data_IF_925950817059
#
_entry.id   IF_925950817059
#
_cell.length_a   1.000
_cell.length_b   1.000
_cell.length_c   1.000
_cell.angle_alpha   90.00
_cell.angle_beta   90.00
_cell.angle_gamma   90.00
#
_symmetry.space_group_name_H-M   'P 1'
#
loop_
_entity.id
_entity.type
_entity.pdbx_description
1 polymer ?
#
# COMPACT_ATOMS: atom_id res chain seq x y z
N UNK A 1 16.03 0.46 -5.92
CA UNK A 1 14.57 -0.31 -6.19
C UNK A 1 13.94 0.76 -6.89
N UNK A 2 13.19 0.52 -8.36
CA UNK A 2 12.77 1.81 -9.41
C UNK A 2 12.92 3.14 -9.03
N UNK A 3 11.74 3.04 -8.01
CA UNK A 3 11.80 4.37 -7.54
C UNK A 3 12.90 5.90 -7.26
N UNK A 4 14.09 4.95 -6.24
CA UNK A 4 15.27 5.35 -6.78
C UNK A 4 16.39 5.94 -7.61
N UNK A 5 15.74 5.20 -8.62
CA UNK A 5 16.37 4.85 -10.33
C UNK A 5 15.70 5.69 -10.52
N UNK A 6 14.63 6.55 -11.40
CA UNK A 6 13.78 7.18 -11.58
C UNK A 6 13.57 8.29 -11.30
N UNK A 7 13.44 8.42 -9.83
CA UNK A 7 13.14 9.72 -9.04
C UNK A 7 11.87 9.72 -8.96
N UNK A 8 11.88 10.54 -7.59
CA UNK A 8 10.47 10.07 -6.50
C UNK A 8 9.37 10.75 -7.10
N UNK A 9 9.74 12.04 -8.01
CA UNK A 9 8.71 12.87 -8.75
C UNK A 9 7.77 12.70 -10.29
N UNK A 10 8.86 11.37 -10.88
CA UNK A 10 8.45 10.88 -12.15
C UNK A 10 7.74 9.75 -11.67
N UNK A 11 6.29 9.60 -10.70
CA UNK A 11 5.07 9.00 -10.86
C UNK A 11 5.00 8.08 -12.17
N UNK A 12 4.82 8.67 -13.41
CA UNK A 12 4.06 7.95 -14.53
C UNK A 12 5.69 6.98 -15.23
N UNK A 13 6.93 7.87 -14.88
CA UNK A 13 7.88 6.69 -15.46
C UNK A 13 8.14 5.40 -14.33
N UNK A 14 7.58 5.88 -13.02
CA UNK A 14 7.85 4.66 -12.16
C UNK A 14 7.09 3.30 -12.25
N UNK A 15 5.97 3.67 -12.72
CA UNK A 15 4.14 3.31 -12.91
C UNK A 15 4.88 2.43 -13.96
N UNK A 16 5.05 2.58 -14.92
CA UNK A 16 5.57 2.14 -16.35
C UNK A 16 6.68 1.46 -16.60
N UNK A 17 7.59 1.78 -15.43
CA UNK A 17 9.02 0.60 -15.47
C UNK A 17 8.66 -0.35 -14.52
N UNK A 18 7.70 -0.29 -13.55
CA UNK A 18 7.47 -1.24 -12.79
C UNK A 18 6.63 -2.55 -14.10
N UNK A 19 5.79 -1.92 -14.94
CA UNK A 19 4.65 -2.83 -15.24
C UNK A 19 5.78 -3.40 -16.71
N UNK A 20 6.83 -2.79 -17.02
CA UNK A 20 7.28 -3.15 -18.26
C UNK A 20 8.50 -4.57 -17.25
N UNK A 21 9.08 -4.04 -16.26
CA UNK A 21 9.71 -5.14 -15.30
C UNK A 21 8.77 -6.33 -14.77
N UNK A 22 7.34 -6.12 -14.81
CA UNK A 22 6.30 -7.45 -14.69
C UNK A 22 6.07 -8.53 -15.97
N UNK A 23 6.21 -7.33 -16.85
CA UNK A 23 5.79 -8.27 -18.73
C UNK A 23 7.39 -9.03 -18.82
N UNK A 24 8.45 -8.34 -18.63
CA UNK A 24 9.68 -8.99 -19.24
C UNK A 24 10.03 -10.44 -17.98
N UNK A 25 9.13 -9.88 -17.19
CA UNK A 25 9.82 -11.32 -15.92
C UNK A 25 8.69 -12.43 -16.03
N UNK A 26 7.63 -12.24 -17.07
CA UNK A 26 7.17 -13.02 -16.95
C UNK A 26 6.59 -14.16 -16.21
N UNK A 27 6.67 -13.65 -15.11
CA UNK A 27 6.37 -14.28 -13.69
C UNK A 27 5.24 -14.96 -13.49
N UNK A 28 5.02 -16.36 -13.13
CA UNK A 28 3.80 -17.07 -12.71
C UNK A 28 3.41 -16.39 -11.24
N UNK A 29 2.63 -16.25 -10.80
CA UNK A 29 2.23 -16.00 -9.70
C UNK A 29 2.08 -16.10 -8.34
N UNK A 30 3.34 -16.41 -8.17
CA UNK A 30 4.30 -16.20 -7.07
C UNK A 30 5.08 -15.14 -6.88
N UNK A 31 4.57 -13.97 -5.94
CA UNK A 31 5.71 -12.99 -5.55
C UNK A 31 5.56 -11.86 -6.27
N UNK A 32 4.69 -11.83 -6.88
CA UNK A 32 4.71 -10.34 -8.05
C UNK A 32 3.82 -9.09 -7.10
N UNK A 33 4.56 -8.20 -6.93
CA UNK A 33 3.67 -6.82 -7.05
C UNK A 33 3.30 -6.45 -8.03
N UNK A 34 1.40 -6.76 -7.84
CA UNK A 34 0.71 -6.42 -9.01
C UNK A 34 -0.04 -4.84 -8.78
N UNK A 35 -0.10 -4.39 -7.63
CA UNK A 35 -0.30 -3.04 -7.06
C UNK A 35 0.61 -2.03 -6.49
N UNK A 36 0.60 -1.00 -6.70
CA UNK A 36 1.27 0.19 -6.42
C UNK A 36 0.02 1.49 -5.94
N UNK A 37 0.27 1.92 -4.67
CA UNK A 37 0.04 2.90 -4.16
C UNK A 37 0.95 4.58 -4.28
N UNK A 38 0.38 5.39 -4.35
CA UNK A 38 1.22 6.78 -4.82
C UNK A 38 0.15 7.69 -3.35
N UNK A 39 1.07 8.28 -2.71
CA UNK A 39 0.34 9.17 -1.49
C UNK A 39 1.61 10.58 -1.39
N UNK A 40 0.53 11.49 -1.44
CA UNK A 40 1.11 12.87 -1.35
C UNK A 40 0.21 13.91 -1.02
N UNK A 41 0.57 15.23 -0.56
CA UNK A 41 -0.36 16.41 -0.03
C UNK A 41 -0.47 16.83 -1.20
N UNK A 42 -1.96 17.13 -2.23
CA UNK A 42 -1.98 17.30 -2.98
C UNK A 42 -1.98 19.28 -3.52
N UNK A 43 -1.80 20.02 -2.25
CA UNK A 43 -2.20 21.05 -2.21
C UNK A 43 -1.22 22.26 -1.78
N UNK A 44 0.33 21.31 -2.31
CA UNK A 44 1.97 21.43 -1.53
C UNK A 44 2.61 22.05 -3.00
N UNK A 45 3.10 22.98 -3.12
CA UNK A 45 4.21 22.97 -4.03
C UNK A 45 5.21 22.26 -4.09
N UNK A 46 5.88 21.88 -4.83
CA UNK A 46 6.54 20.34 -5.30
C UNK A 46 6.04 19.37 -4.02
N UNK A 47 5.60 18.56 -3.93
CA UNK A 47 5.13 17.36 -3.27
C UNK A 47 5.61 16.22 -3.34
N UNK A 48 6.26 16.02 -1.93
CA UNK A 48 7.01 14.82 -1.84
C UNK A 48 5.93 13.60 -2.11
N UNK A 49 6.39 12.92 -2.91
CA UNK A 49 5.65 11.63 -2.97
C UNK A 49 6.04 10.30 -2.47
N UNK A 50 5.45 9.65 -1.90
CA UNK A 50 5.43 8.26 -0.96
C UNK A 50 4.97 6.86 -1.81
N UNK A 51 5.45 6.26 -1.83
CA UNK A 51 5.15 5.03 -2.70
C UNK A 51 5.23 3.26 -1.87
N UNK A 52 3.89 2.92 -2.00
CA UNK A 52 4.17 1.69 -1.68
C UNK A 52 3.75 0.70 -2.09
N UNK A 53 3.36 -0.77 -2.57
CA UNK A 53 3.56 -1.35 -3.43
C UNK A 53 3.04 -2.99 -2.75
N UNK A 54 1.84 -3.66 -2.77
CA UNK A 54 0.88 -4.86 -2.64
C UNK A 54 1.75 -6.10 -3.35
N UNK A 55 2.62 -7.01 -2.45
CA UNK A 55 3.20 -8.30 -2.96
C UNK A 55 1.86 -9.33 -2.90
N UNK A 56 1.96 -10.43 -4.20
CA UNK A 56 0.86 -11.53 -4.24
C UNK A 56 1.70 -12.65 -3.33
N UNK A 57 0.68 -13.16 -2.09
CA UNK A 57 1.44 -14.71 -1.82
C UNK A 57 -0.07 -15.22 -2.24
N UNK A 58 0.37 -16.72 -2.60
CA UNK A 58 -0.39 -17.56 -2.73
C UNK A 58 -0.79 -18.47 -1.57
N UNK A 59 -2.16 -18.55 -1.44
CA UNK A 59 -2.47 -19.22 -0.66
C UNK A 59 -3.04 -18.22 1.58
N UNK A 60 -3.14 -18.59 2.18
CA UNK A 60 -3.71 -17.80 3.36
C UNK A 60 -2.43 -17.76 4.10
N UNK A 61 -1.60 -18.76 4.29
CA UNK A 61 -0.62 -18.91 5.64
C UNK A 61 0.90 -18.01 4.80
N UNK A 62 0.78 -18.18 3.96
CA UNK A 62 2.06 -17.43 3.11
C UNK A 62 1.54 -16.11 3.45
N UNK A 63 0.71 -15.40 3.27
CA UNK A 63 0.14 -13.76 2.99
C UNK A 63 0.04 -13.64 4.80
N UNK A 64 -0.32 -14.44 5.80
CA UNK A 64 -0.36 -14.27 7.09
C UNK A 64 1.14 -14.27 7.40
N UNK A 65 1.90 -14.94 7.11
CA UNK A 65 3.55 -14.74 7.60
C UNK A 65 4.00 -13.82 7.02
N UNK A 66 3.63 -13.34 5.96
CA UNK A 66 3.87 -12.03 5.09
C UNK A 66 3.63 -10.64 5.84
N UNK A 67 2.65 -10.61 6.30
CA UNK A 67 1.85 -9.78 7.26
C UNK A 67 2.70 -9.21 8.56
N UNK A 68 2.89 -10.83 9.40
CA UNK A 68 3.49 -11.00 10.67
C UNK A 68 5.02 -10.39 10.32
N UNK A 69 5.56 -10.90 9.38
CA UNK A 69 7.28 -10.62 9.15
C UNK A 69 7.35 -9.29 8.68
N UNK A 70 6.22 -8.49 7.92
CA UNK A 70 6.08 -6.85 7.58
C UNK A 70 6.07 -6.14 8.93
N UNK A 71 4.89 -6.46 9.86
CA UNK A 71 5.12 -6.04 11.07
C UNK A 71 6.22 -5.42 11.80
N UNK A 72 7.02 -6.59 12.25
CA UNK A 72 7.76 -7.30 12.78
C UNK A 72 9.16 -6.20 12.51
N UNK A 73 9.18 -6.25 11.29
CA UNK A 73 10.52 -5.80 10.90
C UNK A 73 10.44 -4.88 10.04
N UNK A 74 9.40 -4.64 9.24
CA UNK A 74 9.35 -3.74 8.00
C UNK A 74 8.53 -2.49 8.16
N UNK A 75 7.59 -2.65 8.75
CA UNK A 75 6.15 -1.49 9.05
C UNK A 75 6.56 -0.14 10.00
N UNK A 76 6.42 0.66 9.74
CA UNK A 76 6.65 1.51 10.94
C UNK A 76 5.46 1.18 12.02
N UNK A 77 5.75 1.37 13.41
CA UNK A 77 5.55 0.57 14.88
C UNK A 77 4.15 0.92 14.78
N UNK A 78 3.32 2.21 14.54
CA UNK A 78 2.00 2.28 14.52
C UNK A 78 1.00 1.87 13.62
N UNK A 79 1.59 1.44 11.94
CA UNK A 79 0.77 1.07 11.23
C UNK A 79 1.21 -0.93 11.64
N UNK A 80 2.15 -0.88 11.96
CA UNK A 80 2.31 -2.40 12.54
C UNK A 80 1.42 -2.70 13.68
N UNK A 81 1.13 -1.98 14.58
CA UNK A 81 0.16 -1.59 15.68
C UNK A 81 -1.35 -1.82 15.24
N UNK A 82 -1.02 -0.74 14.32
CA UNK A 82 -3.24 -1.20 13.96
C UNK A 82 -3.27 -2.02 12.91
N UNK A 83 -1.82 -2.65 11.94
CA UNK A 83 -2.82 -4.19 11.05
C UNK A 83 -3.04 -5.24 12.32
N UNK A 84 -1.70 -5.34 13.25
CA UNK A 84 -1.91 -6.14 14.48
C UNK A 84 -3.09 -5.84 15.12
N UNK A 85 -4.20 -5.13 15.48
CA UNK A 85 -5.64 -4.66 16.10
C UNK A 85 -6.45 -5.73 15.61
N UNK A 86 -6.37 -5.87 14.08
CA UNK A 86 -7.17 -6.48 13.16
C UNK A 86 -6.63 -8.40 13.56
N UNK A 87 -5.39 -8.25 13.12
CA UNK A 87 -5.00 -9.53 12.98
C UNK A 87 -4.01 -10.08 14.16
N UNK A 88 -4.16 -11.55 14.76
CA UNK A 88 -5.19 -12.36 13.63
C UNK A 88 -6.72 -12.72 14.21
N UNK A 89 -7.17 -11.94 15.14
CA UNK A 89 -8.34 -11.98 15.89
C UNK A 89 -9.49 -10.74 15.05
N UNK A 90 -10.52 -10.93 14.47
CA UNK A 90 -11.43 -9.79 13.58
C UNK A 90 -12.11 -9.01 14.89
N UNK A 91 -11.77 -7.75 15.38
CA UNK A 91 -12.65 -6.88 15.83
C UNK A 91 -13.15 -6.63 15.03
N UNK A 92 -14.43 -6.16 15.03
CA UNK A 92 -15.68 -5.83 14.46
C UNK A 92 -15.88 -3.91 14.12
N UNK A 93 -15.34 -3.34 14.74
CA UNK A 93 -15.72 -2.21 15.30
C UNK A 93 -14.65 -0.95 15.12
N UNK A 94 -14.08 -0.71 14.54
CA UNK A 94 -13.33 0.45 14.71
C UNK A 94 -13.02 1.30 13.35
N UNK A 95 -13.15 2.55 13.21
CA UNK A 95 -13.30 4.09 12.55
C UNK A 95 -11.59 4.09 12.31
N UNK A 96 -11.07 3.40 11.38
CA UNK A 96 -9.95 4.64 11.21
C UNK A 96 -8.69 4.22 12.40
N UNK A 97 -7.52 3.44 12.45
CA UNK A 97 -6.95 3.60 13.71
C UNK A 97 -5.88 4.53 13.34
N UNK A 98 -5.66 5.02 11.88
CA UNK A 98 -4.78 5.82 11.53
C UNK A 98 -5.57 7.11 10.98
N UNK A 99 -5.90 8.02 10.99
CA UNK A 99 -6.48 8.98 9.71
C UNK A 99 -5.51 10.05 9.48
N UNK A 100 -5.69 9.87 8.04
CA UNK A 100 -4.72 10.82 7.40
C UNK A 100 -5.50 11.94 6.98
N UNK A 101 -4.83 13.14 6.96
CA UNK A 101 -5.30 14.47 6.54
C UNK A 101 -6.00 14.29 5.18
N UNK A 102 -7.30 14.56 5.01
CA UNK A 102 -8.36 14.89 3.60
C UNK A 102 -7.57 15.58 3.00
N UNK A 103 -6.21 16.34 2.66
CA UNK A 103 -5.92 16.96 2.04
C UNK A 103 -4.92 16.10 1.20
N UNK A 104 -4.62 14.46 1.80
CA UNK A 104 -3.58 13.91 1.09
C UNK A 104 -3.86 12.94 -0.19
N UNK A 105 -3.97 12.54 -1.24
CA UNK A 105 -4.05 12.01 -2.18
C UNK A 105 -3.56 10.81 -1.66
N UNK A 106 -4.22 9.52 -2.09
CA UNK A 106 -3.72 8.46 -1.60
C UNK A 106 -4.66 7.34 -3.40
N UNK A 107 -3.59 7.08 -3.94
CA UNK A 107 -4.04 6.65 -5.22
C UNK A 107 -3.51 5.31 -5.44
N UNK A 108 -4.10 4.26 -5.58
CA UNK A 108 -4.08 3.10 -6.31
C UNK A 108 -3.97 2.28 -7.63
N UNK A 109 -2.95 1.87 -8.21
CA UNK A 109 -2.71 1.10 -9.77
C UNK A 109 -2.63 0.34 -9.85
N UNK A 110 -3.51 -0.33 -10.47
CA UNK A 110 -3.42 -2.04 -10.99
C UNK A 110 -2.32 -1.83 -12.06
N UNK A 111 -0.88 -2.37 -12.00
CA UNK A 111 0.09 -2.56 -12.78
C UNK A 111 0.08 -3.37 -14.28
N UNK A 112 -0.75 -4.35 -13.83
CA UNK A 112 -1.27 -5.52 -14.78
C UNK A 112 -2.26 -5.01 -15.73
N UNK A 113 -3.15 -4.66 -15.04
CA UNK A 113 -4.43 -4.07 -15.95
C UNK A 113 -4.25 -2.40 -16.23
N UNK A 114 -3.19 -1.74 -15.63
CA UNK A 114 -3.70 -0.19 -16.20
C UNK A 114 -4.61 0.56 -16.14
N UNK A 115 -5.07 0.58 -14.65
CA UNK A 115 -6.10 0.48 -14.40
C UNK A 115 -5.48 1.84 -12.97
N UNK A 116 -6.90 2.72 -12.33
CA UNK A 116 -6.45 3.75 -10.98
C UNK A 116 -7.65 2.83 -9.95
N UNK A 117 -7.09 1.96 -9.17
CA UNK A 117 -8.32 1.83 -8.82
C UNK A 117 -8.70 2.53 -7.13
N UNK A 118 -10.00 2.17 -6.07
CA UNK A 118 -10.28 3.03 -5.06
C UNK A 118 -9.30 1.69 -4.22
N UNK A 119 -8.80 2.64 -2.80
CA UNK A 119 -8.76 1.62 -2.07
C UNK A 119 -9.82 0.58 -1.63
N UNK A 120 -9.14 -0.46 -0.50
CA UNK A 120 -9.94 -1.12 -0.27
C UNK A 120 -10.72 -1.07 1.19
N UNK A 121 -11.72 -1.59 1.05
CA UNK A 121 -13.06 -1.10 2.70
C UNK A 121 -11.52 -1.32 3.49
N UNK A 122 -11.13 -2.30 3.77
CA UNK A 122 -9.84 -2.53 4.90
C UNK A 122 -9.10 -1.67 5.28
N UNK A 123 -8.66 -0.59 4.38
CA UNK A 123 -7.52 0.47 3.96
C UNK A 123 -8.18 1.31 4.43
N UNK A 124 -9.82 1.61 3.55
CA UNK A 124 -10.43 2.74 4.39
C UNK A 124 -10.90 2.61 5.78
N UNK A 125 -10.93 1.22 6.51
CA UNK A 125 -11.31 1.40 7.73
C UNK A 125 -9.98 1.64 8.16
N UNK A 126 -8.37 1.54 8.02
CA UNK A 126 -7.59 1.65 8.52
C UNK A 126 -7.20 3.00 8.82
N UNK A 127 -7.18 3.35 7.75
CA UNK A 127 -6.66 4.64 7.40
C UNK A 127 -7.48 5.94 6.74
N UNK A 128 -8.59 5.71 7.20
CA UNK A 128 -9.80 6.55 7.12
C UNK A 128 -10.11 6.90 5.34
N UNK A 129 -9.77 6.28 4.51
CA UNK A 129 -9.69 6.73 3.18
C UNK A 129 -10.87 6.60 2.19
N UNK A 130 -11.11 7.64 2.05
CA UNK A 130 -12.67 7.82 1.72
C UNK A 130 -12.29 8.16 -0.13
N UNK A 131 -12.54 8.14 -1.17
CA UNK A 131 -13.64 7.27 -1.32
C UNK A 131 -13.18 5.59 -1.39
N UNK A 132 -13.87 4.59 -1.01
CA UNK A 132 -13.15 3.35 -1.13
C UNK A 132 -14.42 2.05 -1.37
N UNK A 133 -13.54 1.08 -1.96
CA UNK A 133 -14.52 0.08 -2.34
C UNK A 133 -15.33 -0.98 -1.01
N UNK A 134 -16.69 -1.33 -1.17
CA UNK A 134 -16.99 -2.35 0.03
C UNK A 134 -16.28 -3.42 -0.17
N UNK A 135 -15.20 -3.74 -0.80
CA UNK A 135 -15.01 -5.21 -0.64
C UNK A 135 -13.53 -5.04 0.28
N UNK A 136 -13.85 -5.27 1.79
CA UNK A 136 -12.84 -5.87 2.71
C UNK A 136 -11.18 -6.68 2.18
N UNK A 137 -10.66 -6.67 2.43
CA UNK A 137 -9.45 -7.76 2.40
C UNK A 137 -8.84 -7.95 3.76
N UNK A 138 -7.91 -8.58 3.76
CA UNK A 138 -7.01 -9.30 5.05
C UNK A 138 -6.21 -7.70 5.77
N UNK A 139 -6.66 -7.52 6.43
CA UNK A 139 -5.81 -6.34 6.73
C UNK A 139 -4.03 -6.52 6.33
N UNK A 140 -2.85 -4.91 6.17
CA UNK A 140 -1.76 -5.47 6.01
C UNK A 140 -1.64 -5.85 4.55
N UNK A 141 -2.45 -6.55 3.92
CA UNK A 141 -1.74 -7.04 2.37
C UNK A 141 -1.65 -6.11 1.02
N UNK A 142 -2.17 -4.58 1.47
CA UNK A 142 -2.44 -3.84 0.45
C UNK A 142 -1.87 -2.53 0.32
N UNK A 143 -1.24 -2.35 -0.56
CA UNK A 143 -0.18 -1.44 -0.85
C UNK A 143 0.02 -0.07 -0.42
N UNK A 144 -1.53 0.62 0.05
CA UNK A 144 -1.54 1.23 0.93
C UNK A 144 -0.64 1.39 2.13
N UNK A 145 -1.03 0.08 3.25
CA UNK A 145 -0.13 -0.06 4.16
C UNK A 145 1.33 0.25 4.16
N UNK A 146 1.72 -0.19 2.75
CA UNK A 146 3.18 -0.15 2.66
C UNK A 146 3.53 1.32 2.98
N UNK A 147 2.62 1.92 1.72
CA UNK A 147 2.61 3.58 1.91
C UNK A 147 2.69 4.03 2.90
N UNK A 148 1.53 4.13 3.67
CA UNK A 148 1.69 5.33 5.10
C UNK A 148 3.21 4.32 6.15
N UNK A 149 3.55 3.12 6.04
CA UNK A 149 4.54 2.74 6.46
C UNK A 149 5.61 3.53 6.21
N UNK A 150 5.87 3.67 4.91
CA UNK A 150 7.02 4.36 4.27
C UNK A 150 7.23 5.83 5.14
N UNK A 151 6.08 6.44 4.48
CA UNK A 151 5.27 7.92 5.18
C UNK A 151 5.69 8.10 6.25
N UNK A 152 5.26 7.37 7.46
CA UNK A 152 5.67 7.41 8.81
C UNK A 152 6.69 7.38 9.19
N UNK A 153 7.80 6.84 8.80
CA UNK A 153 8.98 6.13 8.90
C UNK A 153 10.43 7.71 8.39
N UNK A 154 9.98 8.32 7.31
CA UNK A 154 9.92 9.53 6.81
C UNK A 154 10.05 11.08 7.75
N UNK A 155 9.16 10.68 8.44
CA UNK A 155 8.70 11.67 10.05
C UNK A 155 9.42 11.87 10.88
N UNK A 156 10.28 11.00 11.40
CA UNK A 156 11.53 10.54 12.53
C UNK A 156 12.66 11.04 11.84
#
# INVERSE_FOLDING_TARGET
>A
MVVHLIGRDNETGIIERLRSIIRELNLSEDLVSTTICVSYIADTEDPVKYYGVSMSAPGRLPREIMIAASCLGTWDRYVAGAVMTYFPSKKKDFEGTIQLPKRVRCQVFNLRRNESMLPCGSCGNLFGLTPCEKKEWVYGNCAEVEMTAVRLRTQH
#
